data_IF_976823096995
#
_entry.id   IF_976823096995
#
_cell.length_a   1.000
_cell.length_b   1.000
_cell.length_c   1.000
_cell.angle_alpha   90.00
_cell.angle_beta   90.00
_cell.angle_gamma   90.00
#
_symmetry.space_group_name_H-M   'P 1'
#
loop_
_entity.id
_entity.type
_entity.pdbx_description
1 polymer ?
#
# COMPACT_ATOMS: atom_id res chain seq x y z
N UNK A 1 -22.49 28.39 -15.62
CA UNK A 1 -21.93 28.09 -14.61
C UNK A 1 -20.80 27.07 -15.00
N UNK A 2 -19.86 27.79 -14.25
CA UNK A 2 -18.33 27.07 -14.31
C UNK A 2 -18.74 26.18 -12.55
N UNK A 3 -18.99 25.09 -12.75
CA UNK A 3 -19.29 23.96 -11.47
C UNK A 3 -17.78 23.72 -11.13
N UNK A 4 -17.02 23.90 -9.70
CA UNK A 4 -16.07 24.31 -9.20
C UNK A 4 -14.82 23.05 -9.30
N UNK A 5 -14.05 22.65 -10.35
CA UNK A 5 -12.97 21.81 -9.81
C UNK A 5 -12.35 21.14 -8.46
N UNK A 6 -12.94 23.02 -7.42
CA UNK A 6 -12.22 22.76 -6.22
C UNK A 6 -13.35 21.31 -5.15
N UNK A 7 -14.38 21.62 -5.47
CA UNK A 7 -15.27 20.39 -4.90
C UNK A 7 -14.87 18.88 -5.74
N UNK A 8 -14.60 18.48 -6.58
CA UNK A 8 -14.14 17.19 -6.61
C UNK A 8 -12.64 16.74 -6.34
N UNK A 9 -11.90 17.84 -5.88
CA UNK A 9 -11.20 17.32 -5.49
C UNK A 9 -11.31 17.06 -3.89
N UNK A 10 -11.56 17.79 -3.22
CA UNK A 10 -11.84 17.79 -2.11
C UNK A 10 -13.10 16.38 -1.58
N UNK A 11 -14.10 16.21 -2.83
CA UNK A 11 -14.97 15.27 -2.23
C UNK A 11 -14.39 13.91 -2.56
N UNK A 12 -13.19 13.51 -3.50
CA UNK A 12 -12.42 12.29 -3.88
C UNK A 12 -11.22 12.16 -2.77
N UNK A 13 -10.81 13.22 -2.17
CA UNK A 13 -9.58 12.89 -0.89
C UNK A 13 -10.35 12.79 0.55
N UNK A 14 -11.75 13.18 0.48
CA UNK A 14 -12.81 12.51 1.48
C UNK A 14 -13.16 11.36 1.29
N UNK A 15 -13.50 10.95 -0.02
CA UNK A 15 -13.79 9.63 -0.36
C UNK A 15 -12.78 8.67 0.05
N UNK A 16 -11.64 9.08 -0.65
CA UNK A 16 -10.34 8.01 -0.45
C UNK A 16 -9.92 8.08 1.05
N UNK A 17 -10.00 8.73 1.60
CA UNK A 17 -9.76 9.02 3.84
C UNK A 17 -10.69 7.96 3.85
N UNK A 18 -12.00 8.62 3.89
CA UNK A 18 -12.54 7.61 4.05
C UNK A 18 -12.61 5.94 4.34
N UNK A 19 -12.04 5.51 3.00
CA UNK A 19 -11.92 4.19 2.27
C UNK A 19 -10.91 3.87 3.01
N UNK A 20 -9.69 4.82 3.04
CA UNK A 20 -8.28 4.15 3.51
C UNK A 20 -8.72 3.77 4.89
N UNK A 21 -9.52 5.02 5.69
CA UNK A 21 -9.48 4.65 7.20
C UNK A 21 -10.36 3.15 7.56
N UNK A 22 -11.26 3.07 6.81
CA UNK A 22 -12.31 1.70 7.01
C UNK A 22 -11.68 0.81 6.55
N UNK A 23 -10.64 0.58 5.34
CA UNK A 23 -9.78 -0.37 5.38
C UNK A 23 -8.66 -1.11 6.32
N UNK A 24 -8.09 0.27 6.50
CA UNK A 24 -7.23 0.39 7.07
C UNK A 24 -7.54 -0.15 8.73
N UNK A 25 -8.88 0.20 9.05
CA UNK A 25 -9.03 -0.01 10.29
C UNK A 25 -9.84 -1.59 10.30
N UNK A 26 -10.29 -1.89 9.31
CA UNK A 26 -10.49 -3.05 8.93
C UNK A 26 -9.34 -4.84 9.16
N UNK A 27 -8.35 -3.85 8.30
CA UNK A 27 -7.12 -4.80 8.57
C UNK A 27 -6.82 -4.86 9.62
N UNK A 28 -6.23 -3.58 10.50
CA UNK A 28 -5.63 -3.98 11.82
C UNK A 28 -6.54 -4.13 12.80
N UNK A 29 -7.98 -4.70 12.98
CA UNK A 29 -9.29 -4.91 13.56
C UNK A 29 -8.84 -6.78 13.10
N UNK A 30 -8.38 -7.05 11.83
CA UNK A 30 -8.60 -8.46 11.34
C UNK A 30 -7.06 -8.83 12.61
N UNK A 31 -5.86 -8.04 11.91
CA UNK A 31 -4.67 -8.41 12.39
C UNK A 31 -5.08 -8.92 14.27
N UNK A 32 -5.58 -7.76 14.65
CA UNK A 32 -5.82 -7.88 16.32
C UNK A 32 -6.77 -8.79 16.56
N UNK A 33 -7.42 -9.40 15.70
CA UNK A 33 -8.55 -10.63 16.40
C UNK A 33 -7.66 -12.03 15.93
N UNK A 34 -7.02 -11.93 15.61
CA UNK A 34 -5.55 -12.84 15.47
C UNK A 34 -4.29 -12.99 15.80
N UNK A 35 -3.84 -11.83 16.65
CA UNK A 35 -2.89 -11.76 17.02
C UNK A 35 -1.92 -12.91 17.92
N UNK A 36 -2.53 -14.07 18.64
CA UNK A 36 -2.14 -15.12 19.16
C UNK A 36 -1.90 -16.21 18.12
N UNK A 37 -2.70 -16.30 16.59
CA UNK A 37 -2.57 -17.74 15.69
C UNK A 37 -1.60 -17.06 14.95
N UNK A 38 -1.22 -15.62 14.44
CA UNK A 38 0.02 -15.17 13.71
C UNK A 38 1.39 -15.45 14.15
N UNK A 39 1.35 -15.18 15.40
CA UNK A 39 2.63 -15.23 16.44
C UNK A 39 2.85 -16.50 16.63
N UNK A 40 1.94 -17.41 16.64
CA UNK A 40 2.45 -19.31 16.72
C UNK A 40 3.00 -19.49 15.47
N UNK A 41 2.38 -18.84 14.65
CA UNK A 41 3.04 -19.42 13.03
C UNK A 41 4.17 -19.28 12.62
N UNK A 42 4.55 -17.92 13.10
CA UNK A 42 6.09 -16.98 12.76
C UNK A 42 6.80 -17.81 13.45
N UNK A 43 6.31 -18.66 14.71
CA UNK A 43 7.57 -19.83 15.39
C UNK A 43 7.44 -20.71 14.71
N UNK A 44 6.68 -21.44 14.12
CA UNK A 44 6.23 -22.53 13.82
C UNK A 44 6.97 -22.73 12.30
N UNK A 45 7.34 -21.49 11.57
CA UNK A 45 8.07 -21.86 10.37
C UNK A 45 9.70 -21.54 9.84
N UNK A 46 9.74 -21.01 11.29
CA UNK A 46 11.46 -20.63 11.57
C UNK A 46 11.88 -19.11 10.31
N UNK A 47 10.52 -18.57 9.78
CA UNK A 47 10.68 -17.06 9.83
C UNK A 47 10.57 -16.28 10.20
N UNK A 48 11.36 -15.82 10.68
CA UNK A 48 11.65 -14.16 11.62
C UNK A 48 10.94 -13.16 11.03
N UNK A 49 10.27 -12.59 12.06
CA UNK A 49 9.78 -11.21 11.53
C UNK A 49 10.62 -10.03 11.02
N UNK A 50 12.23 -10.11 11.04
CA UNK A 50 13.04 -9.52 10.18
C UNK A 50 13.20 -9.83 8.84
N UNK A 51 12.97 -11.34 8.78
CA UNK A 51 12.55 -12.06 7.12
C UNK A 51 11.41 -11.15 6.31
N UNK A 52 10.21 -11.25 7.31
CA UNK A 52 8.94 -11.06 6.58
C UNK A 52 9.03 -9.47 6.39
N UNK A 53 9.77 -8.60 7.50
CA UNK A 53 9.87 -7.19 7.42
C UNK A 53 10.92 -7.12 5.81
N UNK A 54 11.98 -7.14 5.98
CA UNK A 54 12.91 -7.14 4.61
C UNK A 54 12.38 -7.76 3.13
N UNK A 55 11.72 -8.99 3.12
CA UNK A 55 10.92 -9.36 2.08
C UNK A 55 10.28 -7.96 1.51
N UNK A 56 8.71 -7.41 2.45
CA UNK A 56 7.86 -6.45 2.44
C UNK A 56 8.77 -4.98 1.85
N UNK A 57 9.83 -4.80 2.68
CA UNK A 57 10.95 -4.04 2.36
C UNK A 57 11.29 -3.49 0.89
N UNK A 58 11.51 -4.83 0.24
CA UNK A 58 12.65 -4.92 -1.07
C UNK A 58 11.21 -4.86 -2.15
N UNK A 59 9.88 -5.60 -1.42
CA UNK A 59 8.96 -5.23 -2.70
C UNK A 59 8.15 -3.79 -2.65
N UNK A 60 8.36 -3.16 -1.48
CA UNK A 60 8.03 -1.90 -1.72
C UNK A 60 8.63 -0.74 -2.20
N UNK A 61 10.38 -1.10 -1.98
CA UNK A 61 11.03 -0.24 -2.83
C UNK A 61 10.35 -0.57 -4.23
N UNK A 62 10.44 -1.39 -5.00
CA UNK A 62 10.45 -2.25 -6.29
C UNK A 62 9.02 -1.73 -6.67
N UNK A 63 8.06 -1.84 -6.50
CA UNK A 63 6.87 -1.80 -6.55
C UNK A 63 5.92 -0.38 -6.41
N UNK A 64 6.76 0.53 -5.52
CA UNK A 64 6.03 1.53 -4.81
C UNK A 64 6.59 2.92 -5.13
N UNK A 65 8.08 2.96 -4.32
CA UNK A 65 9.28 3.99 -4.50
C UNK A 65 9.67 4.33 -5.50
N UNK A 66 10.21 3.07 -6.64
CA UNK A 66 10.35 3.58 -8.22
C UNK A 66 9.68 3.69 -8.89
N UNK A 67 7.94 3.70 -9.07
CA UNK A 67 7.18 4.22 -10.07
C UNK A 67 6.18 4.91 -9.50
N UNK A 68 5.90 5.20 -8.65
CA UNK A 68 5.00 6.28 -7.94
C UNK A 68 6.14 7.27 -7.03
N UNK A 69 7.37 7.19 -6.95
CA UNK A 69 8.68 7.89 -6.47
C UNK A 69 9.05 9.22 -6.85
N UNK A 70 9.28 8.70 -8.37
CA UNK A 70 9.82 9.65 -9.39
C UNK A 70 8.55 10.88 -9.21
N UNK A 71 7.59 10.31 -9.94
CA UNK A 71 6.01 11.01 -10.20
C UNK A 71 5.64 12.27 -8.96
N UNK A 72 5.76 11.32 -8.08
CA UNK A 72 5.56 12.65 -6.86
C UNK A 72 6.69 13.42 -6.18
N UNK A 73 8.09 13.17 -6.49
CA UNK A 73 8.92 13.83 -6.65
C UNK A 73 8.89 14.97 -7.67
N UNK A 74 9.09 14.61 -8.41
CA UNK A 74 9.31 15.98 -10.36
C UNK A 74 7.89 16.67 -10.01
N UNK A 75 6.62 15.98 -10.09
CA UNK A 75 5.52 16.66 -10.62
C UNK A 75 4.80 17.44 -9.30
N UNK A 76 5.21 18.85 -9.65
CA UNK A 76 5.02 20.09 -8.79
C UNK A 76 2.96 20.12 -8.58
N UNK A 77 2.48 19.62 -9.56
CA UNK A 77 0.95 19.53 -9.96
C UNK A 77 0.34 17.61 -10.18
N UNK A 78 0.15 17.35 -9.24
CA UNK A 78 0.44 15.78 -8.66
C UNK A 78 -1.11 15.84 -10.13
N UNK A 79 -1.27 15.02 -11.37
CA UNK A 79 -1.87 14.87 -12.30
C UNK A 79 -2.29 13.26 -11.79
N UNK A 80 -3.54 13.12 -10.52
CA UNK A 80 -4.51 12.06 -10.03
C UNK A 80 -4.63 11.28 -11.39
N UNK A 81 -5.14 11.00 -12.13
CA UNK A 81 -5.08 10.47 -13.18
C UNK A 81 -3.75 9.15 -13.19
N UNK A 82 -2.98 10.33 -13.57
CA UNK A 82 -1.76 9.36 -13.73
C UNK A 82 -0.99 8.64 -12.72
N UNK A 83 -1.26 9.23 -11.07
CA UNK A 83 -0.75 8.45 -10.07
C UNK A 83 -1.73 7.30 -10.10
N UNK A 84 -2.83 7.31 -10.29
CA UNK A 84 -3.65 6.16 -10.11
C UNK A 84 -3.23 5.04 -11.75
N UNK A 85 -3.39 5.59 -12.80
CA UNK A 85 -2.92 4.82 -13.65
C UNK A 85 -1.44 4.13 -13.58
N UNK A 86 -0.61 4.53 -13.21
CA UNK A 86 0.89 3.99 -12.49
C UNK A 86 0.50 3.18 -11.53
N UNK A 87 -0.21 3.63 -10.08
CA UNK A 87 -1.02 2.84 -8.98
C UNK A 87 -1.14 1.32 -9.66
N UNK A 88 -2.40 1.08 -10.49
CA UNK A 88 -2.51 0.24 -11.24
C UNK A 88 -1.79 -0.81 -12.16
N UNK A 89 -1.02 -0.40 -12.73
CA UNK A 89 0.12 -0.72 -13.85
C UNK A 89 1.00 -1.34 -12.65
N UNK A 90 1.83 -0.91 -11.40
CA UNK A 90 2.35 -1.72 -10.47
C UNK A 90 2.06 -2.34 -9.32
N UNK A 91 0.22 -2.60 -9.30
CA UNK A 91 -0.37 -3.38 -8.80
C UNK A 91 -0.62 -4.79 -9.52
N UNK A 92 -0.61 -4.80 -10.86
CA UNK A 92 -0.47 -6.29 -11.59
C UNK A 92 0.76 -6.27 -11.94
N UNK A 93 1.97 -5.70 -11.92
CA UNK A 93 3.07 -6.36 -12.39
C UNK A 93 3.32 -6.70 -10.56
N UNK A 94 2.84 -6.11 -9.78
CA UNK A 94 3.27 -6.97 -8.25
C UNK A 94 2.03 -8.32 -7.91
N UNK A 95 1.14 -8.07 -8.96
CA UNK A 95 0.19 -9.83 -8.36
C UNK A 95 0.72 -10.64 -9.63
N UNK A 96 1.24 -9.67 -10.86
CA UNK A 96 2.17 -11.16 -11.80
C UNK A 96 3.38 -11.87 -11.09
N UNK A 97 4.21 -10.95 -10.31
CA UNK A 97 5.77 -11.33 -9.33
C UNK A 97 4.88 -12.57 -8.92
N UNK A 98 4.20 -12.82 -8.18
CA UNK A 98 3.90 -13.73 -6.80
C UNK A 98 3.10 -14.98 -7.64
N UNK A 99 3.21 -15.30 -9.25
CA UNK A 99 3.60 -16.67 -9.79
C UNK A 99 2.13 -17.60 -9.70
N UNK A 100 0.74 -16.98 -9.69
CA UNK A 100 -0.60 -18.16 -9.84
C UNK A 100 -1.37 -17.35 -10.01
N UNK A 101 -2.13 -17.19 -11.00
CA UNK A 101 -3.04 -16.65 -11.44
C UNK A 101 -4.38 -16.53 -10.72
N UNK A 102 -4.68 -17.44 -10.01
CA UNK A 102 -5.78 -17.05 -8.57
C UNK A 102 -5.24 -16.39 -7.48
N UNK A 103 -3.98 -16.04 -7.35
CA UNK A 103 -3.55 -14.74 -6.72
C UNK A 103 -2.92 -13.65 -7.76
N UNK A 104 -3.18 -13.16 -8.31
CA UNK A 104 -3.46 -11.84 -9.30
C UNK A 104 -4.22 -10.87 -8.86
N UNK A 105 -5.49 -11.61 -8.58
CA UNK A 105 -6.41 -10.76 -8.15
C UNK A 105 -6.25 -10.19 -7.02
N UNK A 106 -6.41 -11.13 -5.62
CA UNK A 106 -5.93 -10.90 -4.25
C UNK A 106 -4.77 -10.18 -4.41
N UNK A 107 -3.58 -10.18 -5.10
CA UNK A 107 -2.30 -9.22 -4.47
C UNK A 107 -2.37 -8.01 -5.43
N UNK A 108 -2.28 -8.51 -6.72
CA UNK A 108 -3.52 -7.15 -7.42
C UNK A 108 -4.11 -6.36 -6.42
N UNK A 109 -5.03 -6.26 -6.12
CA UNK A 109 -6.03 -5.64 -4.96
C UNK A 109 -4.93 -5.26 -4.06
N UNK A 110 -4.82 -5.94 -2.94
CA UNK A 110 -3.82 -5.71 -2.17
C UNK A 110 -2.94 -4.63 -2.45
N UNK A 111 -2.02 -5.01 -3.59
CA UNK A 111 -0.89 -4.03 -3.95
C UNK A 111 -1.60 -2.79 -4.40
N UNK A 112 -2.81 -2.68 -4.84
CA UNK A 112 -3.52 -1.55 -5.36
C UNK A 112 -3.51 -0.61 -3.95
N UNK A 113 -4.11 -1.10 -3.37
CA UNK A 113 -4.55 -0.51 -1.82
C UNK A 113 -2.96 -0.16 -1.02
N UNK A 114 -2.09 -0.86 -1.21
CA UNK A 114 -0.70 -0.26 -0.91
C UNK A 114 -0.15 0.65 -2.00
N UNK A 115 -0.14 0.71 -2.99
CA UNK A 115 0.04 1.89 -3.66
C UNK A 115 -0.85 3.28 -2.89
N UNK A 116 -2.14 3.14 -2.94
CA UNK A 116 -2.92 4.83 -2.25
C UNK A 116 -2.23 4.78 -0.96
N UNK A 117 -1.72 4.05 -0.16
CA UNK A 117 -1.44 4.66 1.52
C UNK A 117 0.13 4.62 1.48
N UNK A 118 0.73 4.33 0.09
CA UNK A 118 1.72 5.28 -0.14
C UNK A 118 1.75 6.48 -0.91
N UNK A 119 0.72 6.91 -1.93
CA UNK A 119 0.40 8.26 -2.03
C UNK A 119 -0.01 8.80 -0.68
N UNK A 120 -0.86 8.14 -0.17
CA UNK A 120 -1.73 9.39 1.12
C UNK A 120 -0.23 9.78 2.02
N UNK A 121 0.14 8.43 2.38
CA UNK A 121 1.96 8.90 3.61
C UNK A 121 2.55 9.66 2.84
N UNK A 122 2.54 9.88 1.44
CA UNK A 122 3.47 10.89 0.93
C UNK A 122 2.83 12.23 1.06
N UNK A 123 1.47 12.33 0.97
CA UNK A 123 0.90 13.28 1.23
C UNK A 123 0.65 14.51 2.38
N UNK A 124 0.60 13.65 3.19
CA UNK A 124 0.53 14.47 4.67
C UNK A 124 1.11 16.03 5.25
N UNK A 125 2.41 15.83 4.20
CA UNK A 125 2.92 17.16 4.72
C UNK A 125 3.92 17.53 3.60
N UNK A 126 3.29 17.77 2.91
CA UNK A 126 4.00 18.35 1.49
C UNK A 126 4.69 17.65 0.61
N UNK A 127 4.85 17.36 -0.40
CA UNK A 127 5.28 16.59 -1.85
C UNK A 127 6.86 16.40 -2.00
N UNK A 128 7.47 17.31 -1.11
CA UNK A 128 8.73 18.01 -1.67
C UNK A 128 10.26 17.51 -0.94
N UNK A 129 9.37 16.41 0.30
CA UNK A 129 10.87 16.10 0.89
C UNK A 129 11.53 14.46 0.79
N UNK A 130 12.30 14.63 0.48
CA UNK A 130 12.93 13.35 0.51
C UNK A 130 12.67 12.00 1.82
N UNK A 131 12.73 12.49 2.70
CA UNK A 131 12.50 12.54 4.44
C UNK A 131 11.11 11.69 4.21
N UNK A 132 9.88 12.51 3.45
CA UNK A 132 8.27 12.03 3.54
C UNK A 132 8.43 10.53 2.60
N UNK A 133 8.99 10.42 1.69
CA UNK A 133 9.01 9.14 0.78
C UNK A 133 9.58 7.88 1.18
N UNK A 134 10.45 8.61 2.27
CA UNK A 134 11.32 7.39 2.98
C UNK A 134 10.20 6.86 4.32
N UNK A 135 9.48 7.77 5.29
CA UNK A 135 8.23 8.05 5.69
C UNK A 135 7.28 6.52 5.25
N UNK A 136 7.01 7.03 3.83
CA UNK A 136 5.80 6.56 3.46
C UNK A 136 6.18 4.75 3.29
N UNK A 137 7.82 4.70 2.95
CA UNK A 137 8.04 3.45 2.24
C UNK A 137 8.14 2.57 3.60
N UNK A 138 8.14 3.13 4.64
CA UNK A 138 8.81 2.05 6.14
C UNK A 138 7.10 2.06 6.05
N UNK A 139 6.37 2.87 6.12
CA UNK A 139 4.77 2.96 6.74
C UNK A 139 4.28 1.79 5.78
N UNK A 140 4.25 1.63 4.54
CA UNK A 140 3.50 0.68 3.65
C UNK A 140 4.34 -0.65 3.72
N UNK A 141 5.55 -0.57 4.28
CA UNK A 141 6.46 -2.06 4.40
C UNK A 141 5.98 -2.85 5.33
N UNK A 142 5.38 -1.84 6.60
CA UNK A 142 5.14 -2.94 7.71
C UNK A 142 3.66 -2.84 7.42
N UNK A 143 2.48 -2.39 7.12
CA UNK A 143 1.32 -2.49 6.38
C UNK A 143 1.28 -3.74 5.49
N UNK A 144 2.10 -3.73 4.56
CA UNK A 144 2.40 -4.69 3.16
C UNK A 144 2.81 -6.22 4.22
N UNK A 145 3.75 -6.38 5.50
CA UNK A 145 4.59 -7.39 6.30
C UNK A 145 3.11 -7.85 6.80
N UNK A 146 2.08 -6.88 7.66
CA UNK A 146 1.01 -7.26 8.15
C UNK A 146 -0.33 -7.84 6.81
N UNK A 147 -0.05 -6.98 5.79
CA UNK A 147 -1.08 -8.06 4.63
C UNK A 147 -0.41 -9.42 4.01
N UNK A 148 0.76 -9.05 4.14
CA UNK A 148 1.49 -10.94 4.02
C UNK A 148 1.04 -11.98 5.35
N UNK A 149 0.92 -11.45 6.38
CA UNK A 149 0.50 -12.72 7.76
C UNK A 149 -1.24 -12.88 7.42
N UNK A 150 -1.45 -11.77 7.31
CA UNK A 150 -3.24 -12.11 6.75
C UNK A 150 -3.37 -12.95 5.99
N UNK A 151 -2.89 -12.79 4.37
CA UNK A 151 -3.09 -13.47 3.72
C UNK A 151 -2.77 -14.79 3.44
N UNK A 152 -1.41 -14.92 4.21
CA UNK A 152 -0.84 -16.36 4.48
C UNK A 152 -1.80 -17.06 5.31
N UNK A 153 -2.70 -16.55 6.09
CA UNK A 153 -3.89 -17.61 6.80
C UNK A 153 -4.89 -17.91 6.27
N UNK A 154 -5.17 -16.84 4.85
CA UNK A 154 -6.34 -17.27 4.34
C UNK A 154 -6.16 -18.40 3.37
N UNK A 155 -4.47 -18.85 3.01
CA UNK A 155 -4.36 -19.92 2.06
C UNK A 155 -4.40 -21.13 2.79
N UNK A 156 -3.80 -21.35 4.17
CA UNK A 156 -4.21 -22.34 4.96
C UNK A 156 -5.68 -23.44 5.22
#
# INVERSE_FOLDING_TARGET
>A
MRTEPANFEASFFLSINAWLAISGWSFLALAMLDYAGVFAKIQGHGFGIIDLVTSAFKEELSFRLLPLGPLIFFWKKIYIPVLLLMSAIASVAFGLGHGHTYNILLQGCGGFILCLFFIKACSVDSYRSRIFQLRALVITTFAHALYNLVTAKMLD
#
